data_IF_777710479747
#
_entry.id   IF_777710479747
#
_cell.length_a   1.000
_cell.length_b   1.000
_cell.length_c   1.000
_cell.angle_alpha   90.00
_cell.angle_beta   90.00
_cell.angle_gamma   90.00
#
_symmetry.space_group_name_H-M   'P 1'
#
loop_
_entity.id
_entity.type
_entity.pdbx_description
1 polymer ?
#
# COMPACT_ATOMS: atom_id res chain seq x y z
N UNK A 1 8.62 -6.53 -9.22
CA UNK A 1 6.72 -6.09 -8.56
C UNK A 1 6.83 -4.47 -7.76
N UNK A 2 5.80 -3.77 -7.97
CA UNK A 2 5.86 -2.63 -7.04
C UNK A 2 4.12 -2.57 -7.16
N UNK A 3 3.64 -1.85 -5.62
CA UNK A 3 2.11 -1.84 -5.21
C UNK A 3 2.63 -0.23 -5.30
N UNK A 4 1.52 0.98 -6.00
CA UNK A 4 2.03 2.20 -6.46
C UNK A 4 0.21 2.77 -6.22
N UNK A 5 0.84 3.87 -5.01
CA UNK A 5 -0.04 4.64 -4.99
C UNK A 5 -0.07 6.15 -5.51
N UNK A 6 -1.13 6.49 -6.28
CA UNK A 6 -1.16 8.08 -7.18
C UNK A 6 -1.65 9.12 -6.23
N UNK A 7 -1.00 10.12 -6.40
CA UNK A 7 -1.30 11.78 -5.94
C UNK A 7 -1.34 12.27 -7.39
N UNK A 8 -2.24 13.53 -6.79
CA UNK A 8 -1.88 14.85 -7.59
C UNK A 8 -1.57 15.99 -6.87
N UNK A 9 -0.52 16.63 -7.27
CA UNK A 9 0.07 17.61 -6.55
C UNK A 9 -0.98 18.86 -6.10
N UNK A 10 -1.32 19.14 -4.80
CA UNK A 10 -2.00 20.40 -4.43
C UNK A 10 -1.31 21.75 -4.43
N UNK A 11 -1.61 22.77 -5.58
CA UNK A 11 -0.88 24.16 -5.50
C UNK A 11 -2.01 24.99 -4.62
N UNK A 12 -1.62 25.26 -3.22
CA UNK A 12 -2.15 26.09 -2.15
C UNK A 12 -2.38 27.41 -2.88
N UNK A 13 -3.90 27.72 -3.18
CA UNK A 13 -4.09 29.14 -2.69
C UNK A 13 -3.63 29.58 -1.38
N UNK A 14 -3.21 30.40 -0.72
CA UNK A 14 -3.09 31.20 0.33
C UNK A 14 -4.16 32.26 0.39
N UNK A 15 -5.28 31.93 1.41
CA UNK A 15 -5.80 33.50 1.57
C UNK A 15 -5.72 33.33 3.13
N UNK A 16 -5.33 34.71 3.87
CA UNK A 16 -5.10 35.08 5.01
C UNK A 16 -6.86 35.08 6.25
N UNK A 17 -5.92 34.95 7.90
CA UNK A 17 -6.12 35.47 8.92
C UNK A 17 -7.71 35.49 9.52
N UNK A 18 -7.85 34.84 10.18
CA UNK A 18 -8.94 35.40 11.05
C UNK A 18 -8.28 34.91 12.48
N UNK A 19 -8.20 35.44 13.97
CA UNK A 19 -7.93 35.47 15.22
C UNK A 19 -9.19 34.94 16.04
N UNK A 20 -9.18 33.86 16.24
CA UNK A 20 -10.42 33.84 17.73
C UNK A 20 -9.40 32.52 18.16
N UNK A 21 -9.07 32.85 19.35
CA UNK A 21 -8.52 31.85 20.59
C UNK A 21 -9.22 30.97 20.53
N UNK A 22 -9.88 30.03 19.93
CA UNK A 22 -10.85 28.65 20.42
C UNK A 22 -9.76 27.75 21.27
N UNK A 23 -9.70 26.92 22.20
CA UNK A 23 -8.83 26.07 22.76
C UNK A 23 -9.77 24.94 22.06
N UNK A 24 -9.22 24.68 20.99
CA UNK A 24 -9.59 23.56 20.41
C UNK A 24 -8.74 22.19 20.66
N UNK A 25 -8.74 21.25 21.45
CA UNK A 25 -8.39 20.28 21.78
C UNK A 25 -8.45 19.72 20.26
N UNK A 26 -7.06 19.35 19.79
CA UNK A 26 -7.61 18.63 18.70
C UNK A 26 -7.84 17.46 18.69
N UNK A 27 -9.44 17.33 18.20
CA UNK A 27 -10.12 16.51 17.73
C UNK A 27 -9.08 15.35 16.61
N UNK A 28 -8.43 13.95 17.72
CA UNK A 28 -7.62 13.41 17.11
C UNK A 28 -8.70 12.99 16.00
N UNK A 29 -8.51 12.63 14.69
CA UNK A 29 -9.31 12.66 14.11
C UNK A 29 -9.03 11.16 13.92
N UNK A 30 -9.75 10.78 13.59
CA UNK A 30 -9.81 8.72 13.46
C UNK A 30 -8.94 8.47 11.87
N UNK A 31 -8.68 7.29 12.27
CA UNK A 31 -7.34 6.70 11.14
C UNK A 31 -8.66 6.60 9.99
N UNK A 32 -8.23 6.76 8.69
CA UNK A 32 -9.24 6.81 7.49
C UNK A 32 -8.08 5.56 6.60
N UNK A 33 -9.47 4.65 6.41
CA UNK A 33 -8.76 3.38 6.01
C UNK A 33 -8.63 3.50 4.35
N UNK A 34 -8.39 3.49 3.61
CA UNK A 34 -7.29 3.67 2.54
C UNK A 34 -8.27 2.11 1.54
N UNK A 35 -7.62 1.01 2.21
CA UNK A 35 -8.08 -0.41 1.17
C UNK A 35 -7.74 -1.18 2.45
N UNK A 36 -8.53 -1.85 2.28
CA UNK A 36 -8.57 -3.06 3.68
C UNK A 36 -8.43 -4.25 2.78
N UNK A 37 -8.28 -4.28 1.46
CA UNK A 37 -8.45 -5.78 0.16
C UNK A 37 -9.35 -7.14 0.98
N UNK A 38 -10.77 -6.58 1.23
CA UNK A 38 -11.55 -7.52 1.42
C UNK A 38 -13.15 -8.06 0.97
N UNK A 39 -12.61 -7.67 -0.89
CA UNK A 39 -13.37 -7.17 -1.83
C UNK A 39 -12.99 -8.71 -2.48
N UNK A 40 -13.65 -9.18 -3.29
CA UNK A 40 -13.77 -10.30 -3.91
C UNK A 40 -12.42 -10.04 -5.33
N UNK A 41 -12.63 -8.59 -5.68
CA UNK A 41 -11.65 -8.55 -7.10
C UNK A 41 -11.00 -6.93 -6.26
N UNK A 42 -9.73 -6.68 -7.26
CA UNK A 42 -8.66 -5.55 -6.78
C UNK A 42 -9.62 -3.98 -7.22
N UNK A 43 -10.87 -4.62 -7.83
CA UNK A 43 -10.76 -2.86 -8.40
C UNK A 43 -11.11 -2.06 -7.33
N UNK A 44 -11.39 -0.81 -7.20
CA UNK A 44 -10.88 -0.04 -8.69
C UNK A 44 -9.46 -0.51 -8.65
N UNK A 45 -8.32 -0.92 -8.55
CA UNK A 45 -7.10 -0.91 -8.87
C UNK A 45 -6.86 -1.55 -9.99
N UNK A 46 -5.64 -1.09 -10.64
CA UNK A 46 -5.33 -1.67 -11.95
C UNK A 46 -4.22 -2.30 -11.63
N UNK A 47 -4.37 -4.06 -12.34
CA UNK A 47 -3.19 -4.96 -11.79
C UNK A 47 -2.54 -4.57 -13.47
N UNK A 48 -1.48 -4.80 -13.45
CA UNK A 48 -0.42 -5.39 -14.81
C UNK A 48 0.44 -5.87 -14.32
N UNK A 49 0.99 -7.38 -15.30
CA UNK A 49 2.08 -8.39 -15.30
C UNK A 49 1.13 -9.26 -14.94
N UNK A 50 1.25 -10.22 -14.08
CA UNK A 50 0.94 -11.92 -13.99
C UNK A 50 1.39 -12.09 -11.91
N UNK A 51 2.49 -10.74 -11.44
CA UNK A 51 2.21 -10.98 -10.36
C UNK A 51 1.03 -11.31 -9.06
N UNK A 52 -0.04 -10.75 -9.71
CA UNK A 52 -1.19 -10.55 -8.83
C UNK A 52 -1.95 -11.18 -9.33
N UNK A 53 -3.33 -11.89 -8.43
CA UNK A 53 -4.11 -12.46 -9.03
C UNK A 53 -5.53 -11.62 -9.14
N UNK A 54 -6.77 -12.06 -9.38
CA UNK A 54 -7.94 -11.09 -10.23
C UNK A 54 -8.40 -10.57 -8.76
N UNK A 55 -8.06 -10.70 -8.01
CA UNK A 55 -8.44 -9.79 -6.47
C UNK A 55 -7.65 -10.62 -5.42
N UNK A 56 -7.50 -9.99 -4.02
CA UNK A 56 -7.14 -10.64 -2.86
C UNK A 56 -6.97 -11.91 -2.74
N UNK A 57 -5.55 -12.20 -1.97
CA UNK A 57 -5.43 -13.94 -1.50
C UNK A 57 -6.08 -13.78 0.19
N UNK A 58 -6.84 -14.66 0.28
CA UNK A 58 -7.23 -15.34 1.47
C UNK A 58 -6.15 -15.93 2.56
N UNK A 59 -5.11 -15.59 2.41
CA UNK A 59 -3.57 -16.54 2.94
C UNK A 59 -2.47 -16.95 2.33
N UNK A 60 -1.63 -17.56 2.65
CA UNK A 60 -0.37 -18.24 1.79
C UNK A 60 -0.69 -18.80 0.15
N UNK A 61 -0.35 -18.41 -0.94
CA UNK A 61 -0.59 -19.23 -2.35
C UNK A 61 0.43 -20.53 -2.47
N UNK A 62 -0.31 -21.36 -3.13
CA UNK A 62 0.06 -22.70 -3.56
C UNK A 62 1.74 -22.98 -4.03
N UNK A 63 2.76 -23.36 -3.08
CA UNK A 63 4.00 -22.90 -3.02
C UNK A 63 4.92 -22.27 -2.32
N UNK A 64 3.96 -21.07 -1.36
CA UNK A 64 4.04 -19.89 -0.38
C UNK A 64 4.33 -20.57 0.78
N UNK A 65 5.61 -19.84 1.53
CA UNK A 65 5.44 -20.23 3.36
C UNK A 65 4.23 -19.09 3.64
N UNK A 66 3.94 -19.57 4.79
CA UNK A 66 3.02 -19.22 5.72
C UNK A 66 2.65 -17.59 5.93
N UNK A 67 1.41 -17.29 5.43
CA UNK A 67 1.93 -15.63 5.31
C UNK A 67 0.44 -15.21 7.20
N UNK A 68 1.05 -14.47 7.53
CA UNK A 68 0.64 -14.00 8.79
C UNK A 68 0.76 -12.45 9.03
N UNK A 69 0.17 -11.91 10.14
CA UNK A 69 0.12 -10.39 10.57
C UNK A 69 -0.90 -9.64 9.74
N UNK A 70 -1.41 -10.08 8.56
CA UNK A 70 -2.29 -9.49 7.89
C UNK A 70 -3.60 -9.02 8.70
N UNK A 71 -4.24 -8.13 8.36
CA UNK A 71 -5.55 -7.71 8.54
C UNK A 71 -6.83 -7.97 8.31
N UNK A 72 -8.02 -8.59 8.63
CA UNK A 72 -8.89 -9.28 7.94
C UNK A 72 -9.02 -10.45 7.28
N UNK A 73 -9.40 -10.20 6.36
CA UNK A 73 -9.85 -11.68 5.26
C UNK A 73 -8.82 -11.55 4.50
N UNK A 74 -8.59 -10.83 3.78
CA UNK A 74 -8.08 -10.33 2.56
C UNK A 74 -6.26 -9.95 2.68
N UNK A 75 -5.48 -10.16 1.90
CA UNK A 75 -4.09 -9.50 1.63
C UNK A 75 -3.97 -9.16 -0.05
N UNK A 76 -3.35 -8.21 -0.34
CA UNK A 76 -2.78 -8.10 -1.42
C UNK A 76 -1.39 -8.89 -1.35
N UNK A 77 -1.27 -10.13 -2.35
CA UNK A 77 -0.25 -11.15 -2.10
C UNK A 77 0.28 -11.22 -3.51
N UNK A 78 1.87 -10.67 -4.08
CA UNK A 78 2.29 -10.80 -4.96
C UNK A 78 2.91 -12.25 -5.39
N UNK A 79 2.74 -12.97 -4.89
CA UNK A 79 3.46 -14.36 -5.04
C UNK A 79 2.38 -15.53 -6.35
N UNK A 80 1.42 -14.30 -7.13
CA UNK A 80 0.64 -15.16 -8.10
C UNK A 80 1.42 -16.09 -9.23
N UNK A 81 1.70 -16.71 -9.22
CA UNK A 81 2.36 -17.77 -10.22
C UNK A 81 4.19 -17.79 -10.00
N UNK A 82 3.85 -17.44 -8.75
CA UNK A 82 5.78 -17.77 -8.12
C UNK A 82 6.78 -16.26 -7.80
N UNK A 83 7.63 -16.62 -7.54
CA UNK A 83 8.87 -15.32 -7.42
C UNK A 83 9.11 -14.70 -8.47
N UNK A 84 9.11 -15.43 -9.51
CA UNK A 84 9.57 -14.78 -10.85
C UNK A 84 8.47 -14.07 -11.98
N UNK A 85 7.50 -14.39 -11.04
CA UNK A 85 6.23 -13.21 -11.75
C UNK A 85 6.43 -12.03 -11.78
N UNK A 86 6.28 -10.98 -12.44
CA UNK A 86 6.28 -9.18 -12.42
C UNK A 86 4.90 -8.89 -12.67
N UNK A 87 4.84 -7.55 -12.25
CA UNK A 87 3.56 -6.86 -12.34
C UNK A 87 3.75 -5.51 -11.48
N UNK A 88 2.40 -4.82 -11.64
CA UNK A 88 2.02 -4.30 -10.52
C UNK A 88 0.88 -3.80 -9.98
N UNK A 89 0.14 -3.16 -9.28
CA UNK A 89 -1.19 -3.12 -9.13
C UNK A 89 -1.06 -1.62 -8.49
N UNK A 90 -1.86 -0.82 -8.77
CA UNK A 90 -1.55 0.05 -8.98
C UNK A 90 -3.39 1.17 -8.47
N UNK A 91 -3.26 2.06 -7.68
CA UNK A 91 -4.60 2.41 -6.71
C UNK A 91 -4.98 3.78 -7.75
N UNK A 92 -6.14 4.02 -7.73
CA UNK A 92 -6.55 5.10 -8.25
C UNK A 92 -6.25 6.03 -7.73
N UNK A 93 -5.86 7.56 -8.18
CA UNK A 93 -5.58 8.71 -7.48
C UNK A 93 -6.31 9.00 -6.53
N UNK A 94 -5.68 9.30 -4.92
CA UNK A 94 -6.78 10.09 -4.05
C UNK A 94 -5.71 11.39 -3.41
N UNK A 95 -6.60 11.71 -2.80
CA UNK A 95 -6.21 12.47 -1.51
C UNK A 95 -5.31 12.31 -0.70
N UNK A 96 -4.27 12.52 -0.01
CA UNK A 96 -3.71 12.94 1.52
C UNK A 96 -4.29 13.16 2.29
N UNK A 97 -5.23 13.06 3.24
CA UNK A 97 -5.99 13.94 4.41
C UNK A 97 -5.17 13.70 5.47
N UNK A 98 -4.06 12.98 5.59
CA UNK A 98 -2.77 12.75 6.92
C UNK A 98 -2.16 13.00 6.73
N UNK A 99 -0.71 13.30 7.83
CA UNK A 99 0.18 13.20 8.11
C UNK A 99 1.20 12.01 7.26
N UNK A 100 0.53 10.77 7.47
CA UNK A 100 1.30 10.01 7.87
C UNK A 100 -0.06 8.30 6.85
N UNK A 101 0.63 7.79 6.20
CA UNK A 101 -0.02 6.43 5.68
C UNK A 101 1.02 5.39 6.32
N UNK A 102 -0.29 4.68 6.82
CA UNK A 102 0.20 3.12 7.86
C UNK A 102 0.06 1.99 6.38
N UNK A 103 0.47 1.05 6.85
CA UNK A 103 0.19 -0.06 6.09
C UNK A 103 1.13 -1.63 6.87
N UNK A 104 0.48 -2.73 6.59
CA UNK A 104 1.54 -3.70 7.04
C UNK A 104 2.23 -3.93 5.79
N UNK A 105 3.35 -4.42 5.79
CA UNK A 105 4.23 -5.15 4.27
C UNK A 105 5.09 -6.33 5.26
N UNK A 106 5.23 -7.17 4.22
CA UNK A 106 6.12 -8.36 4.24
C UNK A 106 6.94 -8.63 3.17
N UNK A 107 7.39 -9.71 3.48
CA UNK A 107 8.24 -10.77 1.98
C UNK A 107 9.72 -9.87 1.58
N UNK A 108 10.02 -9.79 0.60
CA UNK A 108 11.52 -9.35 0.18
C UNK A 108 11.99 -7.24 0.31
N UNK A 109 13.36 -7.57 0.88
CA UNK A 109 13.92 -5.99 0.73
C UNK A 109 14.47 -5.56 -0.66
N UNK A 110 13.58 -5.06 -1.53
CA UNK A 110 14.69 -4.35 -2.42
C UNK A 110 13.74 -3.53 -3.13
N UNK A 111 14.25 -2.25 -2.85
CA UNK A 111 13.25 -1.00 -3.32
C UNK A 111 13.59 -0.94 -4.41
N UNK A 112 14.05 -1.38 -5.27
CA UNK A 112 14.04 -1.62 -7.41
C UNK A 112 13.01 -2.42 -7.43
N UNK A 113 13.16 -3.60 -7.07
CA UNK A 113 12.75 -4.83 -7.67
C UNK A 113 11.36 -5.26 -7.14
N UNK A 114 11.25 -5.18 -5.96
CA UNK A 114 9.76 -5.30 -4.82
C UNK A 114 9.49 -4.40 -3.96
N UNK A 115 8.46 -3.56 -4.32
CA UNK A 115 8.40 -2.06 -3.11
C UNK A 115 7.10 -1.90 -3.33
N UNK A 116 6.66 -1.44 -2.24
CA UNK A 116 5.57 -0.38 -2.07
C UNK A 116 5.71 1.19 -2.49
N UNK A 117 5.43 1.71 -3.17
CA UNK A 117 5.63 3.37 -3.31
C UNK A 117 4.44 4.02 -3.41
N UNK A 118 4.73 5.46 -3.19
CA UNK A 118 3.76 6.26 -3.14
C UNK A 118 4.24 7.27 -4.69
N UNK A 119 3.53 7.18 -5.12
CA UNK A 119 4.07 8.19 -6.54
C UNK A 119 3.03 9.66 -6.15
N UNK A 120 3.56 10.70 -7.05
CA UNK A 120 3.06 12.07 -7.13
C UNK A 120 3.46 12.33 -8.56
N UNK A 121 2.37 12.81 -9.38
CA UNK A 121 2.39 13.00 -10.46
C UNK A 121 3.28 12.13 -10.82
N UNK A 122 3.05 10.48 -11.09
CA UNK A 122 3.86 9.89 -11.96
C UNK A 122 4.92 9.60 -11.47
N UNK A 123 5.30 10.03 -10.13
CA UNK A 123 6.88 10.00 -9.54
C UNK A 123 6.87 9.50 -8.21
N UNK A 124 7.25 8.18 -8.02
CA UNK A 124 7.99 7.74 -7.06
C UNK A 124 8.34 8.97 -5.88
N UNK A 125 7.91 9.08 -5.03
CA UNK A 125 7.88 10.12 -3.92
C UNK A 125 8.68 9.53 -2.56
N UNK A 126 8.30 8.62 -2.07
CA UNK A 126 8.26 7.42 -0.69
C UNK A 126 8.10 6.26 -1.77
N UNK A 127 9.30 5.13 -0.92
CA UNK A 127 9.39 3.61 -1.18
C UNK A 127 9.10 2.73 0.32
N UNK A 128 8.90 1.89 0.39
CA UNK A 128 8.69 0.57 1.38
C UNK A 128 9.24 -0.27 0.59
N UNK A 129 9.58 -1.32 1.71
CA UNK A 129 9.74 -2.76 1.27
C UNK A 129 9.30 -3.77 2.53
N UNK A 130 9.39 -5.31 2.16
CA UNK A 130 9.15 -6.09 2.84
C UNK A 130 10.73 -6.21 4.34
N UNK A 131 10.75 -6.77 5.51
CA UNK A 131 12.17 -6.88 5.70
C UNK A 131 12.95 -8.16 5.45
N UNK A 132 12.85 -9.17 4.60
CA UNK A 132 13.67 -10.11 4.39
C UNK A 132 14.52 -9.69 3.47
N UNK A 133 15.88 -9.67 4.15
CA UNK A 133 16.70 -9.45 3.16
C UNK A 133 17.21 -10.87 2.51
N UNK A 134 16.64 -11.85 2.58
CA UNK A 134 17.17 -12.91 2.30
C UNK A 134 16.21 -13.89 1.97
N UNK A 135 16.26 -15.33 1.34
CA UNK A 135 15.44 -16.35 0.82
C UNK A 135 14.91 -16.90 2.31
N UNK A 136 13.44 -17.93 2.84
CA UNK A 136 13.35 -18.32 3.94
C UNK A 136 13.00 -17.43 5.16
N UNK A 137 13.09 -15.86 5.21
CA UNK A 137 12.86 -15.15 6.24
C UNK A 137 10.85 -15.42 6.44
N UNK A 138 10.56 -14.58 7.03
CA UNK A 138 9.32 -14.16 7.65
C UNK A 138 8.33 -13.32 6.85
N UNK A 139 7.32 -14.45 6.17
CA UNK A 139 6.33 -13.64 5.74
C UNK A 139 5.54 -13.08 6.55
N UNK A 140 5.66 -12.52 7.82
CA UNK A 140 4.74 -11.85 8.64
C UNK A 140 4.76 -10.31 8.63
N UNK A 141 3.60 -9.71 8.29
CA UNK A 141 3.88 -8.04 8.04
C UNK A 141 3.79 -7.31 9.41
N UNK A 142 4.34 -6.38 9.14
CA UNK A 142 4.36 -5.25 10.50
C UNK A 142 4.45 -3.82 9.58
#
# INVERSE_FOLDING_TARGET
MKLLFFMKSITSQRLALAIGCFLTSPLHADDLMFADFEGDTYAPWTVTGEAFGSGPAHGPLAGQMNVEGFKGKGLVNSFNKGDDSTGSLTSPEFRIERKYLSFLIGGGMSAEKLALQLLVDGKAVRSATGPNDRPGGTEALA
#
